data_IF_905322425167
#
_entry.id   IF_905322425167
#
_cell.length_a   1.000
_cell.length_b   1.000
_cell.length_c   1.000
_cell.angle_alpha   90.00
_cell.angle_beta   90.00
_cell.angle_gamma   90.00
#
_symmetry.space_group_name_H-M   'P 1'
#
loop_
_entity.id
_entity.type
_entity.pdbx_description
1 polymer ?
#
# COMPACT_ATOMS: atom_id res chain seq x y z
N UNK A 1 -39.98 32.57 -6.51
CA UNK A 1 -38.62 32.93 -4.96
C UNK A 1 -37.07 32.96 -6.11
N UNK A 2 -36.16 34.01 -5.87
CA UNK A 2 -35.14 34.17 -7.18
C UNK A 2 -34.18 33.86 -6.51
N UNK A 3 -33.61 32.51 -7.41
CA UNK A 3 -32.42 31.92 -7.00
C UNK A 3 -31.16 32.05 -6.91
N UNK A 4 -30.25 33.05 -6.07
CA UNK A 4 -29.19 33.95 -5.96
C UNK A 4 -27.86 33.03 -6.20
N UNK A 5 -27.43 32.92 -7.47
CA UNK A 5 -25.99 32.04 -7.98
C UNK A 5 -24.87 32.89 -6.99
N UNK A 6 -24.22 32.70 -5.90
CA UNK A 6 -23.20 33.03 -5.83
C UNK A 6 -21.89 31.91 -6.41
N UNK A 7 -21.22 33.04 -7.42
CA UNK A 7 -19.89 32.75 -7.65
C UNK A 7 -18.52 32.68 -6.61
N UNK A 8 -17.47 31.32 -6.39
CA UNK A 8 -16.66 31.90 -5.89
C UNK A 8 -15.37 32.73 -6.12
N UNK A 9 -15.08 33.49 -5.47
CA UNK A 9 -13.96 34.47 -5.71
C UNK A 9 -12.84 33.72 -5.62
N UNK A 10 -11.84 34.08 -6.56
CA UNK A 10 -10.63 33.39 -6.99
C UNK A 10 -9.54 33.88 -6.02
N UNK A 11 -9.13 33.47 -4.98
CA UNK A 11 -7.76 33.53 -4.41
C UNK A 11 -6.49 33.22 -5.12
N UNK A 12 -5.66 34.44 -5.19
CA UNK A 12 -4.29 34.60 -5.99
C UNK A 12 -3.48 33.87 -4.95
N UNK A 13 -3.08 32.63 -5.46
CA UNK A 13 -1.59 32.25 -4.79
C UNK A 13 -0.31 32.93 -5.15
N UNK A 14 0.18 33.34 -4.28
CA UNK A 14 1.27 33.54 -4.03
C UNK A 14 2.35 32.45 -4.06
N UNK A 15 2.58 32.57 -4.67
CA UNK A 15 4.08 31.78 -4.78
C UNK A 15 5.48 31.77 -3.86
N UNK A 16 5.40 31.50 -2.80
CA UNK A 16 6.90 31.64 -1.76
C UNK A 16 7.72 30.62 -2.25
N UNK A 17 8.86 31.46 -3.10
CA UNK A 17 10.00 29.85 -3.65
C UNK A 17 10.36 30.07 -2.12
N UNK A 18 10.62 28.63 -1.63
CA UNK A 18 11.68 27.52 -0.81
C UNK A 18 12.97 28.69 -0.41
N UNK A 19 13.67 29.29 0.31
CA UNK A 19 15.03 29.49 0.55
C UNK A 19 15.71 28.35 0.32
N UNK A 20 16.64 28.82 -0.72
CA UNK A 20 17.84 27.89 -0.67
C UNK A 20 18.21 27.44 0.51
N UNK A 21 18.89 26.29 1.07
CA UNK A 21 19.78 25.71 1.61
C UNK A 21 21.28 26.46 1.92
N UNK A 22 21.11 27.27 3.19
CA UNK A 22 22.23 27.53 3.80
C UNK A 22 22.82 25.99 4.28
N UNK A 23 23.44 25.21 3.94
CA UNK A 23 24.13 23.90 4.90
C UNK A 23 25.69 24.78 5.76
N UNK A 24 24.78 24.52 7.25
CA UNK A 24 26.04 25.03 7.91
C UNK A 24 26.34 24.14 8.02
N UNK A 25 27.80 23.59 7.09
CA UNK A 25 28.64 22.38 7.62
C UNK A 25 29.32 23.35 9.17
N UNK A 26 29.17 22.73 10.30
CA UNK A 26 29.46 23.13 11.83
C UNK A 26 29.54 21.44 12.70
N UNK A 27 30.39 20.57 12.52
CA UNK A 27 30.35 19.36 12.87
C UNK A 27 32.31 19.11 13.64
N UNK A 28 33.21 19.96 13.04
CA UNK A 28 34.80 19.25 13.52
C UNK A 28 35.40 20.24 14.72
N UNK A 29 34.83 21.01 15.40
CA UNK A 29 35.46 22.30 16.11
C UNK A 29 35.20 22.58 17.59
N UNK A 30 33.79 21.29 17.86
CA UNK A 30 33.30 21.10 19.43
C UNK A 30 34.55 20.93 20.45
N UNK A 31 35.62 19.91 20.37
CA UNK A 31 36.07 20.03 21.50
C UNK A 31 37.51 21.04 21.63
N UNK A 32 37.91 22.27 20.89
CA UNK A 32 38.97 22.99 21.07
C UNK A 32 38.40 24.02 22.06
N UNK A 33 36.93 24.24 22.05
CA UNK A 33 36.32 25.60 22.70
C UNK A 33 36.40 25.25 24.28
N UNK A 34 36.53 23.44 25.05
CA UNK A 34 36.41 23.71 26.33
C UNK A 34 37.79 23.91 27.25
N UNK A 35 39.30 24.52 26.49
CA UNK A 35 40.14 24.60 27.14
C UNK A 35 40.06 26.21 27.07
N UNK A 36 39.21 27.22 26.97
CA UNK A 36 39.41 28.18 26.61
C UNK A 36 38.55 29.26 27.72
N UNK A 37 37.74 28.75 28.22
CA UNK A 37 36.47 29.11 29.04
C UNK A 37 37.12 29.45 30.44
N UNK A 38 37.37 30.12 31.07
CA UNK A 38 37.80 30.99 32.32
C UNK A 38 37.08 31.96 32.24
N UNK A 39 36.46 32.56 30.90
CA UNK A 39 36.21 34.02 31.12
C UNK A 39 34.60 34.05 30.60
N UNK A 40 34.22 32.98 31.94
CA UNK A 40 32.35 33.03 31.35
C UNK A 40 32.04 34.09 32.63
N UNK A 41 31.45 35.15 31.85
CA UNK A 41 30.37 36.15 32.15
C UNK A 41 30.06 36.32 33.63
N UNK A 42 30.79 36.39 34.94
CA UNK A 42 30.56 36.27 36.68
C UNK A 42 29.72 38.13 36.34
N UNK A 43 29.80 38.72 35.75
CA UNK A 43 28.40 39.91 35.76
C UNK A 43 27.18 39.69 35.15
N UNK A 44 26.92 38.53 35.15
CA UNK A 44 25.38 38.06 34.66
C UNK A 44 24.94 38.66 36.10
N UNK A 45 24.32 39.51 36.51
CA UNK A 45 23.70 39.94 37.00
C UNK A 45 22.28 39.55 37.51
N UNK A 46 22.12 38.56 38.33
CA UNK A 46 20.77 38.21 39.04
C UNK A 46 19.70 39.51 39.03
N UNK A 47 19.18 39.01 37.66
CA UNK A 47 17.66 39.60 37.59
C UNK A 47 17.01 39.61 38.48
N UNK A 48 16.46 40.70 39.28
CA UNK A 48 16.33 41.24 40.73
C UNK A 48 14.93 39.69 40.84
N UNK A 49 15.24 38.99 41.26
CA UNK A 49 13.86 38.36 41.48
C UNK A 49 13.18 39.38 42.58
N UNK A 50 12.18 39.31 42.23
CA UNK A 50 11.03 39.95 42.70
C UNK A 50 10.60 38.90 43.99
N UNK A 51 10.79 39.21 45.14
CA UNK A 51 10.45 38.24 46.15
C UNK A 51 9.13 38.26 46.64
N UNK A 52 8.16 38.83 45.91
CA UNK A 52 6.51 39.06 45.79
C UNK A 52 6.80 38.12 44.10
N UNK A 53 6.59 36.51 44.18
CA UNK A 53 5.81 35.75 43.67
C UNK A 53 4.65 35.58 44.29
N UNK A 54 3.51 35.85 43.83
CA UNK A 54 1.86 35.93 44.74
C UNK A 54 1.78 34.75 45.95
N UNK A 55 1.57 35.35 46.70
CA UNK A 55 1.03 34.06 48.09
C UNK A 55 -0.13 33.56 47.42
N UNK A 56 -0.44 32.12 46.50
CA UNK A 56 -1.84 32.40 46.76
C UNK A 56 -1.55 31.21 45.65
N UNK A 57 -1.27 30.52 44.15
CA UNK A 57 -1.03 29.78 43.65
C UNK A 57 -0.62 28.79 43.80
N UNK A 58 -0.27 27.91 44.75
CA UNK A 58 0.65 26.45 45.49
C UNK A 58 -0.46 25.32 44.33
N UNK A 59 0.18 25.19 43.16
CA UNK A 59 -0.50 24.24 42.70
C UNK A 59 -1.04 23.06 43.85
N UNK A 60 -2.08 22.51 43.75
CA UNK A 60 -2.13 21.39 44.87
C UNK A 60 -1.48 20.10 43.86
N UNK A 61 -1.13 19.07 44.49
CA UNK A 61 -0.52 18.14 43.74
C UNK A 61 -1.20 17.57 42.67
N UNK A 62 -2.79 17.66 43.09
CA UNK A 62 -4.44 17.12 42.03
C UNK A 62 -4.19 18.17 40.90
N UNK A 63 -3.78 19.54 41.00
CA UNK A 63 -3.73 20.22 39.52
C UNK A 63 -2.35 20.19 38.84
N UNK A 64 -1.33 19.21 39.42
CA UNK A 64 -0.48 18.81 38.78
C UNK A 64 -0.35 17.63 38.08
N UNK A 65 -0.95 16.67 38.73
CA UNK A 65 -1.86 15.29 38.24
C UNK A 65 -2.35 15.51 36.84
N UNK A 66 -3.91 16.47 37.02
CA UNK A 66 -4.61 16.23 35.90
C UNK A 66 -3.75 17.42 34.93
N UNK A 67 -3.47 18.17 34.87
CA UNK A 67 -2.14 18.99 33.97
C UNK A 67 -1.62 17.57 33.41
N UNK A 68 -0.53 16.90 33.77
CA UNK A 68 0.50 15.60 33.82
C UNK A 68 -1.08 14.63 32.38
N UNK A 69 -1.55 14.24 33.32
CA UNK A 69 -2.65 13.61 32.56
C UNK A 69 -3.49 13.80 30.98
N UNK A 70 -3.76 15.89 31.52
CA UNK A 70 -3.96 16.28 29.97
C UNK A 70 -3.31 16.18 28.99
N UNK A 71 -2.12 16.73 29.63
CA UNK A 71 -0.87 16.61 28.54
C UNK A 71 -0.05 15.04 27.88
N UNK A 72 -0.69 14.06 28.63
CA UNK A 72 -0.27 12.42 28.40
C UNK A 72 -1.14 12.37 27.25
N UNK A 73 -2.33 12.98 27.31
CA UNK A 73 -3.67 12.37 26.49
C UNK A 73 -3.38 12.69 24.97
N UNK A 74 -3.14 14.26 25.12
CA UNK A 74 -2.68 15.29 24.07
C UNK A 74 -1.38 14.81 23.19
N UNK A 75 -0.52 14.00 24.17
CA UNK A 75 0.65 13.00 23.01
C UNK A 75 0.31 11.78 23.00
N UNK A 76 -0.55 11.35 23.36
CA UNK A 76 -1.09 9.89 22.80
C UNK A 76 -2.03 10.35 21.49
N UNK A 77 -3.19 11.11 21.71
CA UNK A 77 -3.94 11.39 20.24
C UNK A 77 -3.19 12.02 19.29
N UNK A 78 -2.02 12.53 19.41
CA UNK A 78 -1.18 13.36 18.15
C UNK A 78 -0.22 11.98 17.42
N UNK A 79 0.40 10.92 18.34
CA UNK A 79 0.94 9.77 18.32
C UNK A 79 -0.26 8.76 17.55
N UNK A 80 -1.33 8.52 18.17
CA UNK A 80 -2.37 7.83 17.05
C UNK A 80 -2.84 8.63 15.59
N UNK A 81 -2.39 9.88 15.82
CA UNK A 81 -3.01 10.34 14.30
C UNK A 81 -1.46 10.17 13.48
N UNK A 82 -0.37 10.25 13.96
CA UNK A 82 0.80 9.92 13.25
C UNK A 82 0.86 8.95 12.80
N UNK A 83 0.30 7.37 13.68
CA UNK A 83 0.68 6.14 13.19
C UNK A 83 -0.69 6.15 11.72
N UNK A 84 -2.22 6.80 12.29
CA UNK A 84 -3.27 6.51 11.04
C UNK A 84 -2.57 6.88 9.95
N UNK A 85 -1.74 8.32 9.95
CA UNK A 85 -1.54 9.09 8.59
C UNK A 85 -0.39 7.85 8.11
N UNK A 86 0.56 7.09 8.75
CA UNK A 86 1.84 6.79 8.17
C UNK A 86 1.00 5.44 8.06
N UNK A 87 0.31 4.70 8.38
CA UNK A 87 -0.41 2.90 7.63
C UNK A 87 -1.29 3.53 6.58
N UNK A 88 -1.96 4.95 6.30
CA UNK A 88 -2.43 5.22 4.96
C UNK A 88 -1.41 5.42 4.27
N UNK A 89 -0.08 6.26 4.23
CA UNK A 89 0.63 6.34 3.15
C UNK A 89 1.12 4.98 3.04
N UNK A 90 1.65 3.96 3.77
CA UNK A 90 2.08 2.48 3.08
C UNK A 90 1.05 2.23 2.83
N UNK A 91 -0.01 2.38 2.91
CA UNK A 91 -1.08 1.02 1.98
C UNK A 91 -1.18 2.04 0.97
N UNK A 92 -0.94 3.64 0.40
CA UNK A 92 -1.37 3.54 -1.33
C UNK A 92 0.29 3.35 -1.37
N UNK A 93 1.42 3.53 -0.85
CA UNK A 93 2.54 2.92 -1.33
C UNK A 93 2.86 1.49 -1.67
N UNK A 94 1.98 0.51 -0.79
CA UNK A 94 1.92 -0.83 -1.56
C UNK A 94 1.06 -1.13 -2.71
N UNK A 95 -0.02 0.11 -3.33
CA UNK A 95 -1.00 -0.13 -4.27
C UNK A 95 0.41 0.32 -5.56
N UNK A 96 1.50 0.65 -5.23
CA UNK A 96 2.52 0.72 -6.31
C UNK A 96 3.47 -0.36 -6.64
N UNK A 97 2.55 -1.57 -6.82
CA UNK A 97 3.45 -2.64 -7.41
C UNK A 97 3.74 -2.22 -8.84
N UNK A 98 5.39 -2.92 -9.43
CA UNK A 98 5.74 -2.22 -10.14
C UNK A 98 5.67 -3.43 -11.38
N UNK A 99 5.22 -3.39 -12.69
CA UNK A 99 4.85 -4.59 -13.44
C UNK A 99 6.21 -5.43 -13.21
N UNK A 100 7.29 -5.36 -12.43
CA UNK A 100 8.57 -6.09 -12.39
C UNK A 100 8.06 -7.17 -11.06
N UNK A 101 7.46 -6.43 -10.31
CA UNK A 101 6.91 -7.38 -9.04
C UNK A 101 5.73 -8.03 -9.25
N UNK A 102 5.10 -7.52 -10.42
CA UNK A 102 3.88 -8.41 -11.00
C UNK A 102 4.13 -9.73 -11.55
N UNK A 103 5.32 -9.42 -12.45
CA UNK A 103 6.43 -10.90 -13.37
C UNK A 103 6.68 -11.53 -11.88
N UNK A 104 7.80 -11.29 -11.38
CA UNK A 104 8.31 -12.36 -10.55
C UNK A 104 6.92 -13.10 -9.36
N UNK A 105 6.17 -12.42 -9.28
CA UNK A 105 4.78 -13.17 -8.23
C UNK A 105 4.35 -14.33 -9.41
N UNK A 106 4.28 -13.70 -10.71
CA UNK A 106 3.56 -15.17 -11.80
C UNK A 106 4.74 -16.37 -11.67
N UNK A 107 6.14 -15.74 -12.22
CA UNK A 107 7.32 -16.74 -11.67
C UNK A 107 7.49 -17.62 -10.54
N UNK A 108 6.97 -17.03 -9.39
CA UNK A 108 7.06 -17.91 -8.23
C UNK A 108 5.93 -18.75 -7.86
N UNK A 109 4.85 -18.31 -8.47
CA UNK A 109 3.91 -19.21 -8.53
C UNK A 109 3.98 -20.58 -9.56
N UNK A 110 4.62 -20.11 -10.48
CA UNK A 110 5.02 -21.03 -11.68
C UNK A 110 6.11 -22.29 -10.73
N UNK A 111 7.46 -21.78 -9.92
CA UNK A 111 8.27 -22.48 -9.32
C UNK A 111 7.43 -23.38 -8.70
N UNK A 112 6.70 -22.53 -7.98
CA UNK A 112 5.96 -23.51 -6.56
C UNK A 112 4.97 -24.59 -7.11
N UNK A 113 4.56 -24.56 -8.37
CA UNK A 113 3.77 -25.61 -8.93
C UNK A 113 4.82 -26.65 -9.94
N UNK A 114 6.13 -25.79 -9.79
CA UNK A 114 7.02 -26.92 -10.87
C UNK A 114 7.24 -26.62 -12.48
N UNK A 115 6.55 -25.47 -12.59
CA UNK A 115 6.55 -25.16 -14.20
C UNK A 115 7.34 -24.08 -14.17
N UNK A 116 8.51 -23.68 -14.89
CA UNK A 116 9.36 -22.48 -15.44
C UNK A 116 8.83 -21.69 -16.70
N UNK A 117 8.24 -20.53 -15.75
CA UNK A 117 7.82 -19.88 -17.03
C UNK A 117 9.13 -18.37 -16.84
N UNK A 118 9.76 -18.12 -18.65
CA UNK A 118 10.16 -17.56 -18.83
C UNK A 118 9.04 -16.20 -19.15
N UNK A 119 10.52 -14.98 -18.86
CA UNK A 119 9.32 -13.38 -18.60
C UNK A 119 8.96 -12.73 -20.16
N UNK A 120 9.87 -14.22 -21.41
CA UNK A 120 8.89 -13.63 -23.17
C UNK A 120 8.08 -14.22 -23.23
N UNK A 121 7.30 -15.44 -22.50
CA UNK A 121 6.31 -16.16 -22.56
C UNK A 121 4.68 -15.29 -21.64
N UNK A 122 5.38 -14.21 -20.80
CA UNK A 122 4.32 -13.10 -20.53
C UNK A 122 4.44 -11.76 -21.47
N UNK A 123 3.07 -11.81 -21.86
CA UNK A 123 2.63 -10.91 -22.69
C UNK A 123 1.87 -9.23 -21.99
N UNK A 124 1.07 -9.76 -21.06
CA UNK A 124 0.99 -8.57 -20.27
C UNK A 124 0.36 -8.96 -18.71
N UNK A 125 0.51 -8.16 -18.24
CA UNK A 125 0.73 -8.88 -16.58
C UNK A 125 0.02 -7.46 -15.81
N UNK A 126 -1.09 -7.14 -15.33
CA UNK A 126 -2.21 -6.05 -14.51
C UNK A 126 -2.36 -6.87 -13.60
N UNK A 127 -3.31 -6.01 -12.50
CA UNK A 127 -4.40 -5.98 -11.73
C UNK A 127 -5.53 -5.27 -12.28
N UNK A 128 -6.70 -5.99 -12.16
CA UNK A 128 -7.85 -5.49 -12.51
C UNK A 128 -8.18 -4.11 -11.56
N UNK A 129 -8.85 -3.14 -12.09
CA UNK A 129 -9.19 -2.06 -11.85
C UNK A 129 -10.44 -2.28 -10.82
N UNK A 130 -9.93 -1.75 -9.51
CA UNK A 130 -11.41 -2.13 -8.66
C UNK A 130 -10.75 -1.59 -6.93
N UNK A 131 -12.26 -1.26 -6.41
CA UNK A 131 -11.68 -0.90 -4.60
C UNK A 131 -11.16 -1.88 -4.13
N UNK A 132 -10.38 -2.03 -3.17
CA UNK A 132 -9.82 -3.28 -2.57
C UNK A 132 -10.84 -3.42 -1.85
N UNK A 133 -11.67 -4.55 -1.46
CA UNK A 133 -12.80 -5.32 -0.64
C UNK A 133 -12.28 -5.14 0.59
N UNK A 134 -11.70 -5.05 0.79
CA UNK A 134 -10.98 -4.79 2.67
C UNK A 134 -9.75 -4.54 2.77
N UNK A 135 -9.01 -4.38 3.94
CA UNK A 135 -7.36 -3.99 4.02
C UNK A 135 -6.37 -5.20 3.71
N UNK A 136 -7.11 -6.46 3.51
CA UNK A 136 -6.04 -7.47 2.95
C UNK A 136 -6.45 -8.60 2.12
N UNK A 137 -7.54 -7.65 0.99
CA UNK A 137 -7.80 -8.47 -0.26
C UNK A 137 -7.15 -7.63 -1.08
N UNK A 138 -6.29 -8.26 -2.01
CA UNK A 138 -5.70 -7.73 -3.02
C UNK A 138 -6.27 -7.73 -4.27
N UNK A 139 -6.28 -6.77 -5.21
CA UNK A 139 -6.65 -6.91 -6.28
C UNK A 139 -6.38 -7.81 -7.28
N UNK A 140 -7.40 -8.57 -8.13
CA UNK A 140 -7.17 -10.05 -8.87
C UNK A 140 -5.82 -9.44 -9.86
N UNK A 141 -4.66 -10.56 -10.23
CA UNK A 141 -3.98 -10.05 -11.13
C UNK A 141 -4.20 -10.90 -12.50
N UNK A 142 -4.48 -10.17 -13.50
CA UNK A 142 -4.59 -10.83 -14.40
C UNK A 142 -3.14 -11.01 -15.38
N UNK A 143 -2.97 -12.29 -15.74
CA UNK A 143 -2.01 -12.47 -16.79
C UNK A 143 -1.98 -13.36 -18.34
N UNK A 144 -1.73 -12.20 -19.12
CA UNK A 144 -1.78 -12.81 -20.63
C UNK A 144 -0.56 -13.26 -21.11
N UNK A 145 -0.62 -14.62 -21.68
CA UNK A 145 0.67 -15.98 -21.69
C UNK A 145 0.25 -15.50 -23.45
N UNK A 146 1.69 -15.34 -24.33
CA UNK A 146 2.06 -15.81 -25.54
C UNK A 146 1.68 -16.74 -25.94
N UNK A 147 2.02 -17.73 -25.12
CA UNK A 147 1.68 -19.22 -25.64
C UNK A 147 0.42 -19.84 -25.19
N UNK A 148 -0.84 -20.70 -25.63
CA UNK A 148 -1.03 -21.40 -25.27
C UNK A 148 -0.86 -22.04 -24.24
N UNK A 149 -0.28 -22.87 -25.10
CA UNK A 149 0.50 -24.41 -24.40
C UNK A 149 0.86 -24.36 -22.92
N UNK A 150 1.69 -23.57 -22.58
CA UNK A 150 2.43 -22.66 -21.60
C UNK A 150 1.08 -23.01 -20.70
N UNK A 151 0.38 -22.34 -20.65
CA UNK A 151 -0.78 -21.40 -19.98
C UNK A 151 -1.78 -22.83 -19.48
N UNK A 152 -2.11 -23.41 -20.34
CA UNK A 152 -2.43 -24.90 -19.83
C UNK A 152 -2.09 -26.20 -19.18
N UNK A 153 -0.34 -26.29 -19.80
CA UNK A 153 0.43 -26.69 -18.79
C UNK A 153 0.23 -25.95 -17.66
N UNK A 154 0.48 -24.89 -17.06
CA UNK A 154 0.85 -24.31 -15.45
C UNK A 154 -1.26 -24.88 -14.97
N UNK A 155 -2.25 -24.08 -15.71
CA UNK A 155 -3.35 -24.51 -15.10
C UNK A 155 -3.54 -26.07 -14.81
N UNK A 156 -2.95 -27.05 -15.67
CA UNK A 156 -2.95 -28.45 -15.63
C UNK A 156 -1.69 -28.92 -14.25
N UNK A 157 -0.98 -27.83 -14.35
CA UNK A 157 -0.07 -28.28 -12.88
C UNK A 157 -0.46 -28.06 -11.59
N UNK A 158 -1.41 -26.74 -11.56
CA UNK A 158 -2.29 -26.24 -10.27
C UNK A 158 -3.25 -26.64 -9.92
N UNK A 159 -3.96 -27.49 -10.66
CA UNK A 159 -5.24 -28.37 -10.39
C UNK A 159 -4.51 -29.83 -9.73
N UNK A 160 -3.66 -30.24 -10.46
CA UNK A 160 -2.53 -31.68 -9.94
C UNK A 160 -2.25 -31.13 -8.70
N UNK A 161 -1.88 -30.38 -8.19
CA UNK A 161 -0.54 -29.54 -6.97
C UNK A 161 -1.86 -29.81 -6.01
N UNK A 162 -2.88 -29.00 -5.89
CA UNK A 162 -4.06 -28.92 -5.38
C UNK A 162 -4.86 -30.16 -5.09
N UNK A 163 -4.98 -31.35 -6.28
CA UNK A 163 -5.68 -32.40 -6.29
C UNK A 163 -4.79 -33.62 -4.96
N UNK A 164 -3.84 -33.51 -4.99
CA UNK A 164 -2.63 -33.74 -4.62
C UNK A 164 -2.60 -34.22 -2.97
N UNK A 165 -3.24 -33.06 -2.84
CA UNK A 165 -2.88 -32.10 -1.06
C UNK A 165 -4.30 -32.26 -0.48
N UNK A 166 -4.40 -33.20 0.86
CA UNK A 166 -5.80 -33.91 1.20
C UNK A 166 -5.95 -32.49 2.36
N UNK A 167 -4.94 -31.98 2.64
CA UNK A 167 -5.05 -31.00 3.56
C UNK A 167 -5.15 -29.65 2.97
N UNK A 168 -6.58 -29.02 3.40
CA UNK A 168 -6.36 -27.48 3.09
C UNK A 168 -5.19 -26.48 3.12
N UNK A 169 -4.68 -26.86 4.49
CA UNK A 169 -3.47 -25.92 4.58
C UNK A 169 -2.12 -26.36 3.78
N UNK A 170 -2.32 -27.21 2.87
CA UNK A 170 -1.32 -27.59 2.19
C UNK A 170 -1.46 -27.28 0.41
N UNK A 171 -2.44 -26.27 0.56
CA UNK A 171 -3.28 -25.97 -0.91
C UNK A 171 -2.73 -25.20 -1.29
N UNK A 172 -2.31 -24.85 -2.64
CA UNK A 172 -1.34 -23.53 -2.44
C UNK A 172 -1.96 -21.98 -2.50
N UNK A 173 -0.90 -21.74 -1.19
CA UNK A 173 -1.22 -20.32 -0.52
C UNK A 173 -0.09 -19.64 -0.90
N UNK A 174 0.03 -17.93 -0.13
CA UNK A 174 1.04 -17.09 -1.15
C UNK A 174 2.29 -17.12 0.34
N UNK A 175 2.34 -18.06 1.28
CA UNK A 175 3.55 -18.81 2.01
C UNK A 175 4.27 -19.34 1.03
N UNK A 176 3.63 -20.59 0.40
CA UNK A 176 4.19 -21.62 -0.42
C UNK A 176 4.60 -20.67 -1.75
N UNK A 177 3.89 -19.36 -2.07
CA UNK A 177 4.46 -18.22 -3.35
C UNK A 177 5.97 -17.86 -2.77
N UNK A 178 6.24 -17.68 -1.51
CA UNK A 178 6.77 -16.58 -0.90
C UNK A 178 6.36 -15.11 -1.61
N UNK A 179 5.35 -15.08 -1.21
CA UNK A 179 4.60 -13.76 -1.06
C UNK A 179 4.19 -13.36 0.78
N UNK A 180 4.62 -12.71 1.09
CA UNK A 180 4.33 -11.95 2.76
C UNK A 180 2.39 -11.86 2.72
N UNK A 181 1.66 -12.77 3.55
CA UNK A 181 0.38 -13.18 3.83
C UNK A 181 -0.11 -14.14 3.30
N UNK A 182 -1.44 -14.45 4.78
CA UNK A 182 -2.38 -15.29 4.75
C UNK A 182 -2.78 -15.69 3.19
N UNK A 183 -3.26 -15.81 2.36
CA UNK A 183 -4.25 -15.37 0.98
C UNK A 183 -4.16 -16.92 -0.01
N UNK A 184 -5.57 -17.66 0.23
CA UNK A 184 -5.48 -18.44 -1.21
C UNK A 184 -5.50 -18.43 -1.89
N UNK A 185 -4.18 -18.94 -3.35
CA UNK A 185 -4.60 -18.50 -4.57
C UNK A 185 -5.61 -19.33 -5.05
N UNK A 186 -6.83 -18.59 -5.68
CA UNK A 186 -7.70 -19.54 -6.32
C UNK A 186 -7.42 -19.00 -8.05
N UNK A 187 -7.07 -19.90 -8.79
CA UNK A 187 -7.15 -19.90 -10.34
C UNK A 187 -7.89 -20.06 -10.89
N UNK A 188 -9.12 -19.15 -11.26
CA UNK A 188 -10.41 -19.08 -11.97
C UNK A 188 -9.77 -19.20 -13.61
N UNK A 189 -10.56 -19.63 -14.47
CA UNK A 189 -10.37 -19.57 -15.94
C UNK A 189 -11.58 -18.68 -16.18
N UNK A 190 -11.81 -17.67 -16.70
CA UNK A 190 -12.62 -16.86 -17.11
C UNK A 190 -12.97 -17.41 -19.07
N UNK A 191 -14.19 -17.82 -19.52
CA UNK A 191 -14.09 -18.15 -20.72
C UNK A 191 -15.61 -17.30 -20.94
N UNK A 192 -15.04 -16.14 -21.79
CA UNK A 192 -15.77 -15.30 -22.43
C UNK A 192 -16.85 -15.93 -23.83
N UNK A 193 -17.89 -16.22 -23.42
CA UNK A 193 -18.50 -16.73 -24.33
C UNK A 193 -19.50 -15.85 -24.73
N UNK A 194 -18.67 -15.31 -26.58
CA UNK A 194 -18.97 -14.73 -27.60
C UNK A 194 -20.51 -15.27 -27.74
N UNK A 195 -21.52 -14.13 -27.49
CA UNK A 195 -23.18 -14.59 -27.83
C UNK A 195 -23.47 -14.17 -29.09
N UNK A 196 -23.56 -15.74 -29.48
CA UNK A 196 -23.68 -15.94 -31.09
C UNK A 196 -24.51 -14.54 -31.81
N UNK A 197 -24.27 -13.29 -32.47
CA UNK A 197 -24.54 -12.50 -33.05
C UNK A 197 -26.02 -13.12 -33.66
N UNK A 198 -27.33 -12.41 -32.92
CA UNK A 198 -28.78 -12.81 -33.66
C UNK A 198 -28.72 -12.90 -35.63
N UNK A 199 -27.79 -13.73 -36.07
CA UNK A 199 -27.96 -14.10 -37.82
C UNK A 199 -29.49 -14.38 -37.52
N UNK A 200 -29.56 -13.43 -38.69
CA UNK A 200 -31.43 -13.71 -39.17
C UNK A 200 -30.90 -14.87 -40.59
N UNK A 201 -31.37 -15.75 -39.72
CA UNK A 201 -31.82 -17.08 -40.73
C UNK A 201 -31.78 -16.50 -42.54
N UNK A 202 -30.94 -16.91 -42.62
CA UNK A 202 -30.97 -17.52 -44.50
C UNK A 202 -29.06 -17.89 -45.13
N UNK A 203 -28.83 -19.01 -44.31
CA UNK A 203 -28.13 -20.19 -45.29
C UNK A 203 -27.21 -21.20 -45.16
N UNK A 204 -27.90 -22.70 -44.65
CA UNK A 204 -27.44 -23.87 -44.33
C UNK A 204 -26.00 -24.03 -45.03
N UNK A 205 -25.07 -23.47 -44.78
CA UNK A 205 -23.74 -23.40 -45.27
C UNK A 205 -23.00 -23.52 -43.93
N UNK A 206 -21.67 -24.44 -44.02
CA UNK A 206 -21.14 -25.47 -42.91
C UNK A 206 -20.57 -23.92 -42.56
N UNK A 207 -21.07 -23.92 -41.18
CA UNK A 207 -20.69 -22.39 -40.45
C UNK A 207 -19.84 -22.98 -39.19
N UNK A 208 -18.04 -22.69 -39.62
CA UNK A 208 -16.70 -23.13 -38.66
C UNK A 208 -17.09 -22.30 -38.07
N UNK A 209 -17.73 -22.16 -36.82
CA UNK A 209 -17.60 -21.44 -35.56
C UNK A 209 -16.27 -20.68 -35.30
N UNK A 210 -15.58 -20.09 -35.46
CA UNK A 210 -13.89 -19.36 -34.55
C UNK A 210 -14.71 -19.38 -33.31
N UNK A 211 -14.35 -19.84 -32.28
CA UNK A 211 -14.18 -19.09 -31.21
C UNK A 211 -13.20 -18.64 -31.02
N UNK A 212 -12.87 -17.14 -30.58
CA UNK A 212 -12.08 -16.78 -30.27
C UNK A 212 -11.90 -16.48 -28.85
N UNK A 213 -11.39 -17.43 -28.21
CA UNK A 213 -10.71 -17.74 -26.81
C UNK A 213 -9.45 -16.78 -26.09
N UNK A 214 -10.85 -15.58 -25.51
CA UNK A 214 -9.83 -14.35 -24.71
C UNK A 214 -9.73 -15.35 -23.49
N UNK A 215 -9.03 -15.27 -22.53
CA UNK A 215 -8.45 -16.19 -21.34
C UNK A 215 -7.82 -15.31 -20.12
N UNK A 216 -8.80 -15.00 -19.33
CA UNK A 216 -8.10 -14.44 -18.30
C UNK A 216 -7.52 -15.37 -16.96
N UNK A 217 -6.84 -15.25 -16.75
CA UNK A 217 -6.53 -15.75 -15.19
C UNK A 217 -6.67 -15.05 -14.29
N UNK A 218 -7.67 -15.00 -13.57
CA UNK A 218 -7.71 -14.21 -12.58
C UNK A 218 -7.64 -15.00 -10.72
N UNK A 219 -6.42 -14.15 -10.26
CA UNK A 219 -5.71 -14.91 -8.93
C UNK A 219 -7.06 -14.07 -7.73
N UNK A 220 -7.37 -14.94 -7.14
CA UNK A 220 -8.47 -14.29 -6.25
C UNK A 220 -7.72 -14.62 -4.99
N UNK A 221 -7.06 -13.79 -3.91
CA UNK A 221 -6.46 -14.04 -3.13
C UNK A 221 -8.07 -13.80 -1.87
N UNK A 222 -8.56 -14.86 -1.17
CA UNK A 222 -9.68 -15.26 -0.19
C UNK A 222 -8.90 -14.96 1.10
N UNK A 223 -9.15 -14.51 2.27
CA UNK A 223 -8.60 -14.56 3.46
C UNK A 223 -9.34 -15.11 4.08
N UNK A 224 -8.96 -16.20 4.64
CA UNK A 224 -9.93 -16.76 5.70
C UNK A 224 -10.05 -16.69 7.02
N UNK A 225 -11.06 -16.22 7.22
CA UNK A 225 -11.44 -15.52 8.59
C UNK A 225 -11.22 -16.92 9.45
N UNK A 226 -10.16 -17.20 10.59
CA UNK A 226 -10.46 -18.27 11.68
C UNK A 226 -11.70 -18.13 12.91
#
# INVERSE_FOLDING_TARGET
>A
MANVQRTPTKSTKTSRTPPKNLQTQSEQDVNSAILMSQNVNTKRSKRPRQENSPPGQRLTLQNLQDVLDGWKSEQDDHISKLLENQSALITKLADNETNVDLITAVRNIGEAVGVHIPTVELRDTYRLPGKPTGPTSSRPLIVEFTSVLLKQKIISAVRSYNKNKEAVKDKLSTEVIGMAGLTLVVLTMFLTREKPARERSMNKGINKKYIQITLEIAIKTVCLSD
#
